data_IF_257154017842
#
_entry.id   IF_257154017842
#
_cell.length_a   1.000
_cell.length_b   1.000
_cell.length_c   1.000
_cell.angle_alpha   90.00
_cell.angle_beta   90.00
_cell.angle_gamma   90.00
#
_symmetry.space_group_name_H-M   'P 1'
#
loop_
_entity.id
_entity.type
_entity.pdbx_description
1 polymer ?
#
# COMPACT_ATOMS: atom_id res chain seq x y z
N UNK A 1 -30.03 4.51 -3.60
CA UNK A 1 -29.76 4.32 -2.26
C UNK A 1 -28.44 4.01 -1.85
N UNK A 2 -27.90 5.10 -0.94
CA UNK A 2 -26.50 4.99 -0.55
C UNK A 2 -26.72 4.39 1.02
N UNK A 3 -25.32 3.57 1.04
CA UNK A 3 -25.05 2.83 2.78
C UNK A 3 -23.76 3.01 2.99
N UNK A 4 -23.83 3.19 4.08
CA UNK A 4 -22.45 3.66 5.04
C UNK A 4 -21.63 2.38 6.20
N UNK A 5 -21.07 1.04 4.93
CA UNK A 5 -20.70 -0.21 4.97
C UNK A 5 -19.50 -0.12 6.27
N UNK A 6 -19.09 1.20 6.33
CA UNK A 6 -18.17 1.04 7.83
C UNK A 6 -19.33 1.09 9.03
N UNK A 7 -20.11 0.87 9.21
CA UNK A 7 -21.17 0.95 10.05
C UNK A 7 -21.86 -0.39 10.62
N UNK A 8 -21.93 -1.23 9.43
CA UNK A 8 -22.38 -2.59 8.82
C UNK A 8 -21.86 -3.75 9.05
N UNK A 9 -22.20 -4.99 9.75
CA UNK A 9 -21.72 -6.08 9.19
C UNK A 9 -21.27 -7.00 7.92
N UNK A 10 -21.04 -7.83 7.93
CA UNK A 10 -21.04 -8.50 6.65
C UNK A 10 -22.08 -9.26 6.58
N UNK A 11 -23.25 -9.79 7.16
CA UNK A 11 -24.41 -9.64 6.91
C UNK A 11 -25.39 -8.83 6.78
N UNK A 12 -25.37 -7.86 7.34
CA UNK A 12 -25.95 -6.68 7.00
C UNK A 12 -25.69 -5.93 5.40
N UNK A 13 -24.46 -6.04 5.17
CA UNK A 13 -23.94 -5.83 3.58
C UNK A 13 -24.76 -6.35 2.89
N UNK A 14 -24.67 -8.10 2.84
CA UNK A 14 -25.09 -8.83 2.46
C UNK A 14 -26.73 -9.13 1.72
N UNK A 15 -27.34 -8.46 3.40
CA UNK A 15 -28.64 -8.16 2.93
C UNK A 15 -29.23 -7.19 2.22
N UNK A 16 -28.45 -5.90 1.96
CA UNK A 16 -29.24 -4.83 1.21
C UNK A 16 -28.84 -5.38 -0.18
N UNK A 17 -27.51 -6.14 -0.08
CA UNK A 17 -27.13 -6.67 -2.21
C UNK A 17 -28.33 -7.50 -2.07
N UNK A 18 -28.53 -8.65 -1.78
CA UNK A 18 -29.92 -9.44 -1.94
C UNK A 18 -30.99 -8.88 -1.84
N UNK A 19 -31.34 -7.71 -0.91
CA UNK A 19 -32.87 -7.09 -1.08
C UNK A 19 -32.92 -6.65 -2.82
N UNK A 20 -31.20 -5.92 -2.78
CA UNK A 20 -31.49 -5.19 -4.12
C UNK A 20 -31.39 -6.59 -5.51
N UNK A 21 -30.98 -7.45 -5.54
CA UNK A 21 -30.81 -8.35 -6.63
C UNK A 21 -32.38 -8.53 -6.59
N UNK A 22 -33.33 -9.31 -5.75
CA UNK A 22 -34.49 -9.45 -5.63
C UNK A 22 -35.45 -8.38 -6.39
N UNK A 23 -34.87 -7.26 -6.18
CA UNK A 23 -35.40 -6.06 -6.90
C UNK A 23 -34.92 -5.90 -8.50
N UNK A 24 -34.20 -6.60 -8.88
CA UNK A 24 -33.67 -6.14 -10.11
C UNK A 24 -32.74 -4.81 -10.47
N UNK A 25 -32.33 -4.70 -9.45
CA UNK A 25 -31.64 -3.57 -9.34
C UNK A 25 -29.70 -4.08 -9.15
N UNK A 26 -28.87 -3.27 -9.90
CA UNK A 26 -27.64 -3.44 -9.49
C UNK A 26 -27.07 -2.92 -8.33
N UNK A 27 -26.31 -3.41 -7.76
CA UNK A 27 -25.05 -3.07 -6.24
C UNK A 27 -24.16 -2.69 -6.56
N UNK A 28 -23.31 -1.43 -6.51
CA UNK A 28 -22.15 -0.99 -6.96
C UNK A 28 -21.69 -0.77 -5.07
N UNK A 29 -20.52 -1.61 -4.83
CA UNK A 29 -19.33 -1.59 -3.93
C UNK A 29 -18.31 -0.49 -3.90
N UNK A 30 -17.82 0.50 -3.84
CA UNK A 30 -17.55 1.33 -3.69
C UNK A 30 -16.41 0.96 -2.62
N UNK A 31 -14.92 1.43 -3.37
CA UNK A 31 -13.59 0.90 -2.18
C UNK A 31 -13.09 2.19 -2.43
N UNK A 32 -11.76 2.54 -1.21
CA UNK A 32 -10.63 3.20 -1.97
C UNK A 32 -9.62 2.57 -2.58
N UNK A 33 -9.12 3.33 -3.11
CA UNK A 33 -7.70 2.38 -3.98
C UNK A 33 -8.30 0.62 -4.44
N UNK A 34 -7.27 -0.22 -4.59
CA UNK A 34 -7.71 -1.54 -5.49
C UNK A 34 -8.30 -2.14 -4.22
N UNK A 35 -9.28 -3.01 -4.65
CA UNK A 35 -10.29 -3.88 -3.14
C UNK A 35 -9.56 -5.35 -3.04
N UNK A 36 -8.23 -5.43 -4.12
CA UNK A 36 -7.15 -6.29 -3.45
C UNK A 36 -6.43 -6.75 -2.53
N UNK A 37 -6.36 -5.09 -2.44
CA UNK A 37 -5.69 -4.79 -1.33
C UNK A 37 -5.99 -4.34 0.35
N UNK A 38 -6.38 -5.45 1.48
CA UNK A 38 -7.06 -4.73 2.59
C UNK A 38 -8.41 -5.11 2.28
N UNK A 39 -8.90 -5.10 1.15
CA UNK A 39 -10.30 -4.30 0.91
C UNK A 39 -11.67 -5.39 1.32
N UNK A 40 -11.63 -6.41 2.24
CA UNK A 40 -12.01 -7.28 3.10
C UNK A 40 -13.40 -8.10 1.90
N UNK A 41 -12.97 -8.08 0.62
CA UNK A 41 -14.18 -8.19 -0.58
C UNK A 41 -14.08 -9.84 -0.69
N UNK A 42 -13.06 -10.76 -0.59
CA UNK A 42 -13.32 -12.07 -0.51
C UNK A 42 -14.19 -13.21 0.40
N UNK A 43 -15.23 -12.55 1.49
CA UNK A 43 -16.11 -12.93 1.95
C UNK A 43 -17.53 -12.84 0.99
N UNK A 44 -17.25 -11.44 0.99
CA UNK A 44 -19.21 -11.09 0.19
C UNK A 44 -18.84 -11.76 -0.75
N UNK A 45 -17.42 -12.19 -1.90
CA UNK A 45 -18.05 -13.34 -3.23
C UNK A 45 -18.00 -14.43 -2.86
N UNK A 46 -17.11 -14.92 -1.94
CA UNK A 46 -18.02 -16.40 -1.61
C UNK A 46 -19.12 -16.61 -1.27
N UNK A 47 -19.62 -15.76 -0.66
CA UNK A 47 -21.35 -15.89 -0.50
C UNK A 47 -22.45 -15.51 -1.85
N UNK A 48 -22.08 -14.56 -2.76
CA UNK A 48 -22.53 -14.27 -3.79
C UNK A 48 -22.14 -14.85 -4.90
N UNK A 49 -20.97 -16.30 -4.76
CA UNK A 49 -20.59 -17.11 -5.72
C UNK A 49 -21.47 -18.75 -4.99
N UNK A 50 -21.50 -18.71 -3.73
CA UNK A 50 -22.50 -19.87 -3.70
C UNK A 50 -23.99 -19.51 -3.68
N UNK A 51 -24.58 -18.11 -3.51
CA UNK A 51 -26.26 -17.86 -4.16
C UNK A 51 -26.18 -17.63 -5.65
N UNK A 52 -25.04 -17.77 -6.09
CA UNK A 52 -25.32 -17.65 -7.96
C UNK A 52 -25.18 -16.37 -8.39
N UNK A 53 -25.23 -15.36 -7.40
CA UNK A 53 -25.37 -14.00 -7.93
C UNK A 53 -24.41 -13.26 -8.79
N UNK A 54 -24.61 -13.00 -9.73
CA UNK A 54 -23.18 -12.73 -10.59
C UNK A 54 -23.12 -11.26 -10.38
N UNK A 55 -21.32 -11.13 -10.39
CA UNK A 55 -20.71 -10.00 -10.26
C UNK A 55 -18.99 -9.74 -10.69
N UNK A 56 -19.05 -8.34 -10.84
CA UNK A 56 -18.08 -8.09 -11.94
C UNK A 56 -16.81 -7.57 -10.56
N UNK A 57 -15.83 -7.58 -11.05
CA UNK A 57 -14.91 -6.91 -10.13
C UNK A 57 -13.89 -6.23 -10.99
N UNK A 58 -13.70 -4.53 -10.31
CA UNK A 58 -13.14 -3.39 -11.46
C UNK A 58 -11.95 -2.89 -10.65
N UNK A 59 -10.71 -3.35 -11.61
CA UNK A 59 -9.28 -3.02 -10.63
C UNK A 59 -9.24 -1.56 -10.37
N UNK A 60 -9.01 -0.90 -9.20
CA UNK A 60 -8.56 0.08 -8.96
C UNK A 60 -6.76 0.82 -8.87
N UNK A 61 -6.77 1.98 -8.01
CA UNK A 61 -4.95 2.68 -8.31
C UNK A 61 -5.33 2.64 -6.69
N UNK A 62 -4.25 1.43 -6.04
CA UNK A 62 -3.97 1.41 -4.44
C UNK A 62 -3.33 2.91 -4.12
N UNK A 63 -3.37 2.57 -2.68
CA UNK A 63 -2.70 4.40 -1.95
C UNK A 63 -1.03 4.19 -2.11
N UNK A 64 -0.56 3.00 -1.98
CA UNK A 64 0.78 3.40 -2.76
C UNK A 64 1.58 3.90 -3.51
N UNK A 65 0.88 3.06 -4.88
CA UNK A 65 0.74 4.22 -6.16
C UNK A 65 0.70 5.70 -6.44
N UNK A 66 -0.17 6.01 -5.07
CA UNK A 66 -0.55 7.31 -5.33
C UNK A 66 0.69 7.78 -4.06
N UNK A 67 1.46 7.24 -3.42
CA UNK A 67 2.23 7.56 -2.60
C UNK A 67 3.48 7.62 -3.10
N UNK A 68 3.65 6.90 -4.52
CA UNK A 68 5.04 7.31 -5.19
C UNK A 68 4.85 8.11 -5.78
N UNK A 69 3.76 8.62 -6.75
CA UNK A 69 3.33 9.99 -7.39
C UNK A 69 3.62 11.19 -6.35
N UNK A 70 3.00 11.39 -5.19
CA UNK A 70 3.26 12.23 -4.45
C UNK A 70 4.84 12.60 -4.07
N UNK A 71 5.66 11.61 -4.37
CA UNK A 71 7.10 11.75 -3.66
C UNK A 71 7.85 11.84 -5.40
N UNK A 72 7.31 11.44 -6.27
CA UNK A 72 7.81 11.35 -7.71
C UNK A 72 8.64 10.30 -7.82
N UNK A 73 8.38 9.02 -6.87
CA UNK A 73 9.15 8.11 -6.49
C UNK A 73 9.00 7.13 -8.18
N UNK A 74 9.89 5.99 -8.25
CA UNK A 74 9.60 4.77 -8.47
C UNK A 74 10.21 3.68 -7.80
N UNK A 75 9.42 3.05 -7.11
CA UNK A 75 10.16 1.71 -6.65
C UNK A 75 11.22 0.75 -7.11
N UNK A 76 11.08 0.36 -8.09
CA UNK A 76 12.02 -0.64 -8.42
C UNK A 76 13.03 -0.12 -9.38
N UNK A 77 13.61 0.71 -8.52
CA UNK A 77 14.89 1.54 -9.73
C UNK A 77 16.20 0.52 -9.52
N UNK A 78 17.12 0.52 -10.53
CA UNK A 78 17.68 -0.67 -11.35
C UNK A 78 18.57 -0.15 -9.83
N UNK A 79 19.36 -1.73 -9.53
CA UNK A 79 20.49 -1.40 -8.16
C UNK A 79 19.96 -1.29 -6.76
N UNK A 80 19.05 -0.82 -7.10
CA UNK A 80 18.51 -0.26 -5.67
C UNK A 80 17.45 -0.82 -4.78
N UNK A 81 16.48 -1.34 -5.57
CA UNK A 81 15.75 -2.32 -5.74
C UNK A 81 14.82 -2.65 -6.43
N UNK A 82 14.62 -4.02 -6.84
CA UNK A 82 13.65 -5.00 -7.04
C UNK A 82 12.63 -5.51 -7.25
N UNK A 83 12.03 -5.69 -5.44
CA UNK A 83 11.09 -5.93 -4.90
C UNK A 83 10.20 -4.72 -4.59
N UNK A 84 9.16 -4.65 -4.12
CA UNK A 84 8.04 -3.84 -3.39
C UNK A 84 7.11 -4.91 -2.43
N UNK A 85 7.57 -5.17 -1.33
CA UNK A 85 6.61 -5.62 -0.04
C UNK A 85 5.60 -4.43 0.71
N UNK A 86 4.33 -5.03 0.54
CA UNK A 86 3.24 -4.33 0.80
C UNK A 86 2.74 -4.91 1.97
N UNK A 87 2.86 -4.61 3.06
CA UNK A 87 2.64 -5.28 4.56
C UNK A 87 2.20 -3.96 5.54
N UNK A 88 1.49 -4.62 6.99
CA UNK A 88 1.26 -3.81 7.77
C UNK A 88 1.56 -4.18 9.14
N UNK A 89 1.73 -3.42 10.27
CA UNK A 89 1.62 -4.24 11.75
C UNK A 89 0.20 -4.85 12.30
N UNK A 90 0.96 -6.02 12.65
CA UNK A 90 -0.44 -6.47 13.69
C UNK A 90 -0.86 -4.94 14.09
N UNK A 91 -2.30 -5.43 14.87
CA UNK A 91 -3.00 -4.13 15.58
C UNK A 91 -3.80 -4.75 16.19
N UNK A 92 -4.91 -4.27 16.07
CA UNK A 92 -6.90 -4.72 15.95
C UNK A 92 -6.73 -6.27 15.80
N UNK A 93 -6.18 -6.49 14.42
CA UNK A 93 -6.54 -7.87 13.75
C UNK A 93 -4.80 -8.03 13.68
N UNK A 94 -4.39 -9.56 13.77
CA UNK A 94 -3.07 -10.39 13.72
C UNK A 94 -2.57 -10.18 12.38
N UNK A 95 -1.61 -10.24 12.64
CA UNK A 95 -0.37 -10.62 11.18
C UNK A 95 0.24 -11.73 11.57
N UNK A 96 0.20 -12.59 10.47
CA UNK A 96 0.91 -14.16 10.50
C UNK A 96 2.32 -13.58 11.03
N UNK A 97 2.48 -14.81 12.34
CA UNK A 97 3.83 -14.44 12.45
C UNK A 97 5.39 -14.51 11.43
N UNK A 98 5.36 -15.28 10.45
CA UNK A 98 6.32 -15.18 9.38
C UNK A 98 6.03 -14.09 9.25
N UNK A 99 5.21 -13.51 8.70
CA UNK A 99 5.19 -12.50 8.00
C UNK A 99 5.38 -10.69 9.24
N UNK A 100 5.90 -10.65 10.25
CA UNK A 100 6.48 -10.28 11.27
C UNK A 100 7.57 -8.93 10.21
N UNK A 101 7.33 -7.78 11.00
CA UNK A 101 8.12 -6.66 10.40
C UNK A 101 9.76 -7.42 10.31
N UNK A 102 9.77 -7.91 11.52
CA UNK A 102 11.44 -8.40 11.36
C UNK A 102 12.06 -9.26 10.69
N UNK A 103 10.37 -10.20 10.12
CA UNK A 103 10.87 -11.44 8.94
C UNK A 103 11.29 -10.46 7.78
N UNK A 104 10.70 -9.18 7.15
CA UNK A 104 10.96 -8.86 6.24
C UNK A 104 11.94 -7.13 6.59
N UNK A 105 12.49 -7.58 7.16
CA UNK A 105 13.50 -6.45 7.74
C UNK A 105 14.84 -6.51 6.97
N UNK A 106 15.27 -8.11 6.03
CA UNK A 106 16.33 -7.75 5.12
C UNK A 106 15.59 -7.63 4.01
N UNK A 107 14.45 -7.37 3.48
CA UNK A 107 14.02 -6.98 1.93
C UNK A 107 13.62 -5.50 2.03
N UNK A 108 13.62 -4.50 1.31
CA UNK A 108 12.84 -3.40 1.27
C UNK A 108 11.41 -3.20 1.07
N UNK A 109 10.77 -1.91 2.37
CA UNK A 109 9.12 -2.71 2.58
C UNK A 109 8.40 -1.15 2.35
N UNK A 110 7.45 -1.24 2.09
CA UNK A 110 6.27 -0.04 1.72
C UNK A 110 5.11 -0.57 2.96
N UNK A 111 5.38 0.35 4.19
CA UNK A 111 3.93 -0.18 5.33
C UNK A 111 2.56 0.67 5.54
N UNK A 112 1.72 0.20 5.55
CA UNK A 112 0.55 0.83 5.94
C UNK A 112 -0.09 0.46 7.81
N UNK A 113 0.73 1.96 8.11
CA UNK A 113 0.07 1.73 9.76
C UNK A 113 1.16 3.06 10.45
N UNK A 114 0.27 4.16 10.70
CA UNK A 114 0.15 5.65 10.96
C UNK A 114 -0.04 4.97 12.58
N UNK A 115 -0.43 4.01 12.96
CA UNK A 115 -1.19 4.57 14.87
C UNK A 115 0.08 3.80 15.75
N UNK A 116 1.63 3.08 15.15
CA UNK A 116 2.15 2.50 15.84
C UNK A 116 3.64 2.73 15.22
N UNK A 117 4.49 4.16 14.94
CA UNK A 117 5.21 4.75 14.16
C UNK A 117 6.69 4.45 15.62
N UNK A 118 6.69 4.27 16.80
CA UNK A 118 7.79 3.90 17.32
C UNK A 118 8.15 2.83 17.78
N UNK A 119 7.10 2.11 17.44
CA UNK A 119 7.18 0.10 17.45
C UNK A 119 7.67 0.12 16.34
N UNK A 120 7.03 0.79 15.25
CA UNK A 120 7.51 -0.05 13.64
C UNK A 120 8.82 0.54 13.16
N UNK A 121 9.49 1.65 13.83
CA UNK A 121 10.78 2.25 13.76
C UNK A 121 11.94 1.40 14.63
N UNK A 122 11.21 1.04 15.95
CA UNK A 122 11.87 0.04 16.76
C UNK A 122 12.14 -1.48 16.18
N UNK A 123 11.20 -1.75 15.33
CA UNK A 123 11.49 -3.28 15.03
C UNK A 123 12.13 -3.44 13.54
N UNK A 124 11.85 -2.10 13.16
CA UNK A 124 12.36 -2.41 11.60
C UNK A 124 13.92 -2.24 12.26
N UNK A 125 14.72 -1.85 13.05
CA UNK A 125 16.13 -1.73 13.41
C UNK A 125 16.59 -2.61 13.99
N UNK A 126 15.63 -3.71 15.15
CA UNK A 126 15.94 -4.67 15.62
C UNK A 126 16.19 -5.55 14.71
N UNK A 127 15.12 -5.29 13.26
CA UNK A 127 15.02 -6.54 11.91
C UNK A 127 16.07 -6.15 11.29
N UNK A 128 16.99 -5.09 11.47
CA UNK A 128 18.42 -5.03 10.55
C UNK A 128 18.25 -3.56 9.76
N UNK A 129 17.43 -3.13 10.12
CA UNK A 129 17.45 -1.62 9.32
C UNK A 129 18.38 -0.75 9.85
N UNK A 130 19.18 0.32 9.38
CA UNK A 130 19.58 1.21 10.21
C UNK A 130 19.03 2.54 10.12
N UNK A 131 18.96 3.07 11.51
CA UNK A 131 17.87 4.31 11.95
C UNK A 131 18.06 5.26 10.90
N UNK A 132 19.12 5.69 10.36
CA UNK A 132 19.49 6.68 9.04
C UNK A 132 18.75 5.89 7.79
N UNK A 133 18.74 4.84 7.79
CA UNK A 133 17.87 4.57 6.15
C UNK A 133 16.75 5.30 6.03
N UNK A 134 16.72 5.91 4.69
CA UNK A 134 15.75 6.69 4.51
C UNK A 134 14.19 6.45 4.68
N UNK A 135 13.39 7.25 4.66
CA UNK A 135 12.08 7.12 5.15
C UNK A 135 11.46 8.00 4.63
N UNK A 136 10.15 7.89 4.37
CA UNK A 136 8.83 8.84 4.15
C UNK A 136 7.91 8.46 4.78
N UNK A 137 6.43 9.66 5.15
CA UNK A 137 5.66 9.93 5.47
C UNK A 137 4.96 10.62 4.32
N UNK A 138 3.77 9.56 3.61
CA UNK A 138 2.64 10.31 2.63
C UNK A 138 1.24 9.98 3.10
N UNK A 139 1.11 11.70 3.68
CA UNK A 139 -0.23 11.55 4.30
C UNK A 139 -1.64 11.89 3.66
N UNK A 140 -2.61 11.26 2.94
CA UNK A 140 -3.64 11.23 2.65
C UNK A 140 -2.98 11.67 1.09
N UNK A 141 -2.66 10.34 0.33
CA UNK A 141 -2.12 10.39 -1.31
C UNK A 141 -3.25 10.76 -1.50
N UNK A 142 -3.17 11.50 -2.69
CA UNK A 142 -4.27 11.94 -3.86
C UNK A 142 -5.27 12.44 -3.32
N UNK A 143 -5.06 13.42 -2.33
CA UNK A 143 -6.38 14.16 -1.54
C UNK A 143 -5.98 15.15 -1.75
N UNK A 144 -6.89 16.55 -1.68
CA UNK A 144 -6.61 17.56 -1.53
C UNK A 144 -5.86 18.27 -0.53
N UNK A 145 -5.27 17.90 0.82
CA UNK A 145 -4.67 17.89 1.59
C UNK A 145 -3.62 17.18 1.68
N UNK A 146 -3.13 16.82 0.68
CA UNK A 146 -1.73 15.49 0.72
C UNK A 146 -0.48 16.08 1.42
N UNK A 147 0.07 16.00 2.05
CA UNK A 147 1.34 15.62 2.95
C UNK A 147 2.65 15.10 2.66
N UNK A 148 3.64 15.45 2.52
CA UNK A 148 5.01 14.73 2.29
C UNK A 148 5.56 14.63 3.12
N UNK A 149 6.75 13.87 3.68
CA UNK A 149 7.70 13.86 5.05
C UNK A 149 8.81 13.41 4.61
N UNK A 150 9.99 13.58 3.77
CA UNK A 150 11.17 12.65 4.29
C UNK A 150 11.53 13.08 5.23
N UNK A 151 11.85 11.35 5.90
CA UNK A 151 12.64 11.43 6.82
C UNK A 151 13.61 10.09 7.16
N UNK A 152 14.06 9.92 8.27
CA UNK A 152 14.38 8.22 8.02
C UNK A 152 13.77 7.41 9.37
N UNK A 153 13.89 5.99 9.03
CA UNK A 153 13.54 4.76 10.46
C UNK A 153 13.64 5.23 11.24
N UNK A 154 14.91 5.91 11.83
CA UNK A 154 14.40 6.72 13.48
C UNK A 154 14.21 7.88 13.76
N UNK A 155 13.76 8.19 12.23
CA UNK A 155 13.10 9.89 13.13
C UNK A 155 11.61 9.84 12.61
N UNK A 156 10.98 8.59 11.88
CA UNK A 156 9.28 8.44 11.51
C UNK A 156 8.60 8.77 12.64
N UNK A 157 8.85 8.57 13.99
CA UNK A 157 7.64 8.65 14.80
C UNK A 157 7.76 10.18 15.22
N UNK A 158 9.17 10.83 15.32
CA UNK A 158 9.06 12.23 15.76
C UNK A 158 8.69 13.13 14.88
N UNK A 159 8.59 12.52 13.01
CA UNK A 159 8.22 13.79 12.27
C UNK A 159 6.57 13.47 11.96
N UNK A 160 6.17 12.14 12.53
CA UNK A 160 4.63 11.82 12.35
C UNK A 160 4.24 13.02 13.63
N UNK A 161 4.74 13.03 14.89
CA UNK A 161 4.09 13.34 15.63
C UNK A 161 4.26 15.06 15.55
N UNK A 162 5.49 15.65 15.25
CA UNK A 162 5.72 17.21 14.71
C UNK A 162 4.28 17.68 13.72
N UNK A 163 4.51 16.62 13.19
CA UNK A 163 3.03 16.98 11.87
C UNK A 163 1.96 16.45 12.11
N UNK A 164 1.52 15.93 13.59
CA UNK A 164 0.54 15.85 13.63
C UNK A 164 -0.76 14.61 12.95
N UNK A 165 0.10 13.66 12.68
CA UNK A 165 -0.34 12.47 11.40
C UNK A 165 -0.93 11.65 12.20
N UNK A 166 -1.51 11.00 12.43
CA UNK A 166 -2.11 9.86 13.40
C UNK A 166 -2.94 8.90 12.88
N UNK A 167 -3.82 9.13 11.60
CA UNK A 167 -3.87 7.81 10.72
C UNK A 167 -3.72 8.01 9.28
N UNK A 168 -4.42 7.76 8.12
CA UNK A 168 -4.49 7.76 6.94
C UNK A 168 -3.14 8.75 6.29
N UNK A 169 -1.87 7.43 6.43
CA UNK A 169 -0.81 7.76 6.03
C UNK A 169 -0.22 6.59 5.68
N UNK A 170 0.85 6.20 4.73
CA UNK A 170 1.49 5.58 4.02
C UNK A 170 2.93 5.85 4.54
N UNK A 171 3.82 4.78 5.58
CA UNK A 171 5.17 4.86 5.18
C UNK A 171 6.14 4.17 4.21
N UNK A 172 6.95 4.59 3.16
CA UNK A 172 8.20 3.92 2.54
C UNK A 172 9.31 4.17 3.27
N UNK A 173 9.86 2.85 3.33
CA UNK A 173 10.95 2.50 3.42
C UNK A 173 12.23 2.03 3.12
N UNK A 174 13.17 2.53 2.55
CA UNK A 174 14.17 2.24 2.10
C UNK A 174 15.22 3.23 1.24
N UNK A 175 16.09 2.32 0.67
CA UNK A 175 16.58 4.10 -0.15
C UNK A 175 16.62 4.52 -1.44
N UNK A 176 15.49 4.22 -1.86
CA UNK A 176 14.30 4.70 -3.31
C UNK A 176 13.63 5.61 -2.62
N UNK A 177 13.83 6.03 -1.49
CA UNK A 177 13.47 7.29 -1.11
C UNK A 177 14.37 8.57 -0.91
N UNK A 178 15.63 7.88 -1.13
CA UNK A 178 16.49 9.69 -0.93
C UNK A 178 16.56 9.62 -2.95
N UNK A 179 16.30 9.14 -3.56
CA UNK A 179 16.55 9.44 -5.20
C UNK A 179 17.83 9.37 -5.24
N UNK A 180 19.18 8.41 -4.71
CA UNK A 180 20.29 8.93 -4.68
C UNK A 180 20.57 7.81 -5.75
N UNK A 181 22.09 7.74 -6.29
CA UNK A 181 22.68 6.74 -6.94
C UNK A 181 21.74 5.30 -7.43
N UNK A 182 21.70 5.68 -8.42
CA UNK A 182 20.90 4.38 -9.01
C UNK A 182 21.44 4.29 -10.91
N UNK A 183 21.76 2.96 -11.31
CA UNK A 183 21.94 3.02 -12.50
C UNK A 183 20.82 3.03 -13.41
N UNK A 184 21.51 3.21 -15.04
CA UNK A 184 20.19 4.05 -16.02
C UNK A 184 19.75 2.14 -16.21
N UNK A 185 18.52 2.36 -16.35
CA UNK A 185 17.91 0.91 -16.86
C UNK A 185 18.14 0.70 -18.28
N UNK A 186 18.52 -0.72 -18.57
CA UNK A 186 19.13 -1.65 -19.29
C UNK A 186 18.17 -1.34 -20.88
N UNK A 187 16.76 -0.74 -20.32
CA UNK A 187 15.66 -0.65 -21.84
C UNK A 187 16.21 0.39 -22.06
N UNK A 188 16.92 1.54 -21.84
CA UNK A 188 17.40 3.07 -21.99
C UNK A 188 18.83 2.65 -22.84
N UNK A 189 19.53 1.73 -22.46
CA UNK A 189 20.56 1.41 -22.73
C UNK A 189 21.21 1.50 -24.06
N UNK A 190 21.72 2.24 -24.97
CA UNK A 190 22.09 2.38 -26.28
C UNK A 190 22.79 0.82 -26.57
N UNK A 191 23.66 0.42 -25.55
CA UNK A 191 24.43 -0.86 -26.01
C UNK A 191 23.22 -2.25 -25.83
N UNK A 192 21.85 -2.13 -25.06
CA UNK A 192 20.82 -2.87 -25.12
C UNK A 192 20.02 -3.09 -26.77
N UNK A 193 20.06 -4.57 -26.91
CA UNK A 193 19.17 -4.71 -27.90
C UNK A 193 18.01 -5.10 -27.39
N UNK A 194 16.48 -4.31 -27.57
CA UNK A 194 15.29 -5.19 -27.45
C UNK A 194 14.10 -4.80 -28.49
N UNK A 195 13.31 -6.03 -27.48
CA UNK A 195 12.09 -6.49 -28.99
C UNK A 195 12.06 -5.51 -30.34
N UNK A 196 12.09 -4.26 -29.95
CA UNK A 196 11.59 -2.67 -30.57
C UNK A 196 12.86 -2.17 -30.99
N UNK A 197 14.37 -2.29 -30.38
CA UNK A 197 15.08 -1.79 -30.95
C UNK A 197 16.57 -2.48 -30.91
N UNK A 198 17.57 -2.45 -31.72
CA UNK A 198 18.54 -2.87 -31.99
C UNK A 198 20.13 -2.23 -30.87
N UNK A 199 20.71 -2.58 -30.40
CA UNK A 199 21.78 -2.13 -29.86
C UNK A 199 22.44 -1.23 -31.14
N UNK A 200 22.73 0.21 -30.60
CA UNK A 200 23.93 0.91 -31.36
C UNK A 200 24.94 1.30 -30.52
N UNK A 201 25.87 1.36 -30.82
CA UNK A 201 27.34 1.38 -30.81
C UNK A 201 27.61 2.74 -29.66
#
# INVERSE_FOLDING_TARGET
KIYNSAKMTLEEVLEVMFEAEEKGRTTVRLHTGDPSLYGAIREQMDVLEEKKIPFDYCPGVSSFCGAASALNLEYTLPDVSQSVIITRMAGRTPVPEKESIESFAAHRVVFLSTGMLEELSRRLIEGGYQADTPAAIVYKATWEDEKTFVCTVGTLAETARKNQITKTALMIIGDVVSHSHYNRSELYNPAFTTEFREATK
#
